data_IF_154310268345
#
_entry.id   IF_154310268345
#
_cell.length_a   1.000
_cell.length_b   1.000
_cell.length_c   1.000
_cell.angle_alpha   90.00
_cell.angle_beta   90.00
_cell.angle_gamma   90.00
#
_symmetry.space_group_name_H-M   'P 1'
#
loop_
_entity.id
_entity.type
_entity.pdbx_description
1 polymer ?
#
# COMPACT_ATOMS: atom_id res chain seq x y z
N UNK A 1 -19.04 -7.88 -13.76
CA UNK A 1 -17.94 -7.00 -14.66
C UNK A 1 -18.69 -5.55 -14.88
N UNK A 2 -18.17 -5.12 -14.57
CA UNK A 2 -18.24 -3.38 -14.64
C UNK A 2 -16.98 -2.55 -13.86
N UNK A 3 -15.98 -1.97 -15.48
CA UNK A 3 -14.95 -1.43 -14.52
C UNK A 3 -15.05 -0.61 -15.92
N UNK A 4 -15.08 0.98 -15.61
CA UNK A 4 -14.47 2.09 -16.34
C UNK A 4 -14.96 3.29 -15.47
N UNK A 5 -14.95 3.09 -14.20
CA UNK A 5 -14.88 4.61 -13.68
C UNK A 5 -13.76 5.39 -13.77
N UNK A 6 -12.61 4.84 -14.08
CA UNK A 6 -11.30 5.41 -14.27
C UNK A 6 -10.60 5.01 -15.32
N UNK A 7 -11.38 5.33 -16.46
CA UNK A 7 -10.94 5.57 -18.18
C UNK A 7 -10.54 4.32 -18.97
N UNK A 8 -10.06 4.79 -20.14
CA UNK A 8 -8.63 3.75 -20.39
C UNK A 8 -7.41 4.32 -19.47
N UNK A 9 -7.32 4.57 -18.75
CA UNK A 9 -6.24 5.29 -18.06
C UNK A 9 -5.58 4.07 -17.03
N UNK A 10 -5.06 3.37 -18.08
CA UNK A 10 -4.30 1.96 -17.51
C UNK A 10 -4.59 0.96 -16.35
N UNK A 11 -4.36 0.15 -16.71
CA UNK A 11 -5.29 -1.44 -16.40
C UNK A 11 -5.15 -1.92 -15.11
N UNK A 12 -5.09 -0.95 -14.04
CA UNK A 12 -4.96 -1.18 -12.63
C UNK A 12 -6.61 -1.62 -12.24
N UNK A 13 -6.64 -2.73 -11.57
CA UNK A 13 -8.07 -2.82 -11.32
C UNK A 13 -8.32 -3.22 -10.05
N UNK A 14 -7.20 -2.83 -8.79
CA UNK A 14 -7.29 -3.30 -7.69
C UNK A 14 -6.12 -2.43 -7.15
N UNK A 15 -6.12 -2.88 -5.71
CA UNK A 15 -5.00 -2.24 -4.65
C UNK A 15 -5.07 -3.51 -3.77
N UNK A 16 -3.81 -3.47 -3.47
CA UNK A 16 -3.39 -4.63 -2.31
C UNK A 16 -2.99 -4.23 -0.85
N UNK A 17 -3.23 -4.81 0.12
CA UNK A 17 -2.42 -4.72 1.31
C UNK A 17 -2.00 -6.53 1.93
N UNK A 18 -0.64 -6.20 1.94
CA UNK A 18 -0.09 -7.38 2.72
C UNK A 18 -0.05 -7.06 4.40
N UNK A 19 -0.40 -8.51 4.99
CA UNK A 19 -0.87 -9.02 6.31
C UNK A 19 -0.56 -10.24 6.51
N UNK A 20 -0.61 -10.29 7.78
CA UNK A 20 -0.28 -11.79 8.36
C UNK A 20 -1.69 -12.75 8.27
N UNK A 21 -2.11 -13.88 8.13
CA UNK A 21 -2.96 -14.79 8.22
C UNK A 21 -4.01 -14.79 9.29
N UNK A 22 -3.32 -14.29 10.33
CA UNK A 22 -3.65 -14.44 11.97
C UNK A 22 -4.61 -12.64 12.63
N UNK A 23 -3.83 -12.17 11.42
CA UNK A 23 -4.65 -10.57 11.51
C UNK A 23 -5.78 -10.43 10.50
N UNK A 24 -6.27 -11.69 9.79
CA UNK A 24 -7.82 -11.86 9.38
C UNK A 24 -8.57 -11.45 10.06
N UNK A 25 -8.55 -12.23 11.36
CA UNK A 25 -9.84 -12.50 11.97
C UNK A 25 -10.26 -10.90 12.65
N UNK A 26 -9.45 -10.66 13.14
CA UNK A 26 -9.24 -9.01 13.77
C UNK A 26 -9.84 -7.80 12.72
N UNK A 27 -9.31 -7.93 11.47
CA UNK A 27 -9.29 -6.95 10.45
C UNK A 27 -11.17 -7.46 9.81
N UNK A 28 -11.78 -8.40 9.72
CA UNK A 28 -13.22 -8.52 9.30
C UNK A 28 -13.97 -8.06 10.68
N UNK A 29 -13.54 -8.70 11.80
CA UNK A 29 -14.52 -8.15 12.92
C UNK A 29 -14.46 -6.55 13.04
N UNK A 30 -13.01 -5.94 12.83
CA UNK A 30 -13.19 -4.34 12.99
C UNK A 30 -13.98 -3.43 11.24
N UNK A 31 -13.51 -4.32 10.48
CA UNK A 31 -14.31 -3.96 9.29
C UNK A 31 -13.72 -2.82 8.48
N UNK A 32 -12.34 -2.62 9.41
CA UNK A 32 -10.90 -1.77 8.93
C UNK A 32 -9.73 -1.95 8.83
N UNK A 33 -8.79 -1.79 7.95
CA UNK A 33 -7.47 -1.49 8.11
C UNK A 33 -7.23 -0.66 8.51
N UNK A 34 -6.41 -0.55 9.79
CA UNK A 34 -5.87 0.70 10.53
C UNK A 34 -4.14 0.83 10.34
N UNK A 35 -3.61 2.33 10.29
CA UNK A 35 -2.69 2.99 10.50
C UNK A 35 -1.30 1.84 11.37
N UNK A 36 -0.24 2.46 10.89
CA UNK A 36 0.86 1.97 12.10
C UNK A 36 0.75 2.92 13.45
N UNK A 37 0.37 3.87 12.96
CA UNK A 37 -0.11 4.95 14.51
C UNK A 37 -1.28 4.37 15.19
N UNK A 38 -2.39 4.12 14.49
CA UNK A 38 -3.62 3.52 15.25
C UNK A 38 -3.37 1.71 15.63
N UNK A 39 -2.24 1.16 15.40
CA UNK A 39 -2.25 0.09 15.26
C UNK A 39 -0.91 0.02 16.61
N UNK A 40 -0.53 1.07 17.66
CA UNK A 40 0.25 1.05 18.78
C UNK A 40 -0.52 0.39 19.68
N UNK A 41 0.09 -0.34 20.87
CA UNK A 41 -0.71 -1.20 21.75
C UNK A 41 -1.11 -1.78 21.37
N UNK A 42 -1.90 -2.05 20.06
CA UNK A 42 -2.72 -3.46 20.02
C UNK A 42 -1.87 -4.69 19.50
N UNK A 43 -2.84 -5.34 19.76
CA UNK A 43 -1.71 -6.60 19.56
C UNK A 43 -2.54 -7.53 18.11
N UNK A 44 -0.91 -7.38 17.36
CA UNK A 44 -1.21 -7.99 15.89
C UNK A 44 -0.07 -8.55 15.46
N UNK A 45 -0.12 -9.37 14.39
CA UNK A 45 1.08 -10.30 13.82
C UNK A 45 1.70 -9.20 12.95
N UNK A 46 2.55 -8.71 13.34
CA UNK A 46 4.01 -7.88 12.68
C UNK A 46 4.22 -8.09 11.39
N UNK A 47 4.17 -7.98 10.47
CA UNK A 47 5.45 -8.45 9.16
C UNK A 47 6.22 -7.79 9.30
N UNK A 48 6.53 -6.46 9.24
CA UNK A 48 7.35 -5.26 9.23
C UNK A 48 8.66 -5.40 9.46
N UNK A 49 9.35 -4.68 8.55
CA UNK A 49 11.10 -5.08 8.70
C UNK A 49 11.04 -3.58 9.32
N UNK A 50 12.24 -3.55 10.48
CA UNK A 50 12.27 -2.58 11.64
C UNK A 50 13.38 -1.70 10.60
N UNK A 51 14.12 -1.79 9.61
CA UNK A 51 14.71 -0.47 9.12
C UNK A 51 13.84 -0.03 8.11
N UNK A 52 12.86 -0.48 7.59
CA UNK A 52 11.79 -0.13 6.81
C UNK A 52 10.77 0.64 7.33
N UNK A 53 10.68 0.30 8.52
CA UNK A 53 9.75 0.99 9.42
C UNK A 53 10.22 2.31 10.14
N UNK A 54 11.43 2.44 10.42
CA UNK A 54 12.32 3.24 11.01
C UNK A 54 12.27 4.67 9.59
N UNK A 55 12.66 3.76 8.59
CA UNK A 55 12.59 4.66 7.40
C UNK A 55 11.52 5.60 7.21
N UNK A 56 10.46 4.67 6.90
CA UNK A 56 8.88 5.32 7.08
C UNK A 56 8.57 6.20 8.36
N UNK A 57 8.60 5.96 9.52
CA UNK A 57 8.63 6.71 10.63
C UNK A 57 9.01 8.31 10.26
N UNK A 58 10.41 8.29 9.43
CA UNK A 58 11.36 9.67 9.41
C UNK A 58 10.49 10.76 8.49
N UNK A 59 9.32 9.84 7.46
CA UNK A 59 8.81 10.76 6.67
C UNK A 59 7.45 11.32 7.02
N UNK A 60 7.46 12.67 6.27
CA UNK A 60 5.72 13.51 6.71
C UNK A 60 5.39 13.35 5.37
N UNK A 61 4.65 13.08 5.15
CA UNK A 61 4.09 13.59 3.28
C UNK A 61 3.65 15.07 3.36
N UNK A 62 4.15 15.72 2.33
CA UNK A 62 4.44 16.80 2.32
C UNK A 62 3.02 17.61 1.73
N UNK A 63 2.19 16.69 1.05
CA UNK A 63 0.74 17.48 0.46
C UNK A 63 -0.42 17.62 1.50
N UNK A 64 -0.14 16.56 2.96
CA UNK A 64 -1.32 16.44 3.67
C UNK A 64 -0.26 17.27 5.16
N UNK A 65 0.90 17.05 5.61
CA UNK A 65 1.66 17.65 6.35
C UNK A 65 1.76 16.48 7.78
N UNK A 66 1.20 15.26 7.66
CA UNK A 66 0.72 14.18 8.16
C UNK A 66 2.15 13.05 8.30
N UNK A 67 2.46 12.18 9.11
CA UNK A 67 3.25 11.72 9.24
C UNK A 67 3.25 10.51 8.48
N UNK A 68 3.73 9.56 7.49
CA UNK A 68 3.33 8.62 6.42
C UNK A 68 2.95 7.09 7.25
N UNK A 69 3.01 7.17 8.49
CA UNK A 69 2.49 6.03 9.49
C UNK A 69 1.15 6.79 9.96
N UNK A 70 0.77 7.46 9.77
CA UNK A 70 -1.12 7.73 9.36
C UNK A 70 -1.87 7.55 8.66
N UNK A 71 -1.11 6.23 7.48
CA UNK A 71 -1.63 6.14 6.23
C UNK A 71 -1.86 4.48 6.19
N UNK A 72 -2.42 4.04 5.48
CA UNK A 72 -2.73 2.59 5.51
C UNK A 72 -1.77 1.72 4.16
N UNK A 73 -0.82 1.92 3.94
CA UNK A 73 -0.20 1.70 3.03
C UNK A 73 -1.15 0.48 1.80
N UNK A 74 -1.60 1.01 0.45
CA UNK A 74 -2.29 0.22 0.04
C UNK A 74 -1.46 -0.02 -1.83
N UNK A 75 -0.74 -1.19 -2.20
CA UNK A 75 0.11 -1.17 -3.18
C UNK A 75 -0.19 -1.48 -4.81
N UNK A 76 -0.64 -0.80 -5.82
CA UNK A 76 -0.99 -1.07 -7.30
C UNK A 76 -0.03 -2.22 -7.55
N UNK A 77 1.38 -2.27 -7.06
CA UNK A 77 1.97 -3.20 -7.49
C UNK A 77 1.79 -4.71 -6.61
N UNK A 78 1.95 -5.63 -6.92
CA UNK A 78 2.54 -6.87 -6.12
C UNK A 78 3.39 -7.17 -5.41
N UNK A 79 4.64 -7.06 -6.27
CA UNK A 79 5.90 -7.13 -6.07
C UNK A 79 6.54 -6.67 -5.68
N UNK A 80 6.67 -6.08 -4.08
CA UNK A 80 6.99 -5.13 -3.36
C UNK A 80 8.02 -5.43 -2.23
N UNK A 81 9.09 -4.87 -2.20
CA UNK A 81 10.57 -4.93 -1.34
C UNK A 81 10.23 -5.78 -0.18
N UNK A 82 8.78 -5.43 0.46
CA UNK A 82 8.21 -6.38 1.69
C UNK A 82 8.19 -7.67 1.30
N UNK A 83 7.43 -8.10 0.39
CA UNK A 83 7.28 -9.54 -0.02
C UNK A 83 8.54 -9.93 -0.22
N UNK A 84 9.55 -9.70 -0.85
CA UNK A 84 10.92 -10.09 -1.15
C UNK A 84 11.53 -10.26 0.25
N UNK A 85 11.25 -9.26 1.09
CA UNK A 85 11.72 -9.94 2.27
C UNK A 85 11.55 -10.62 3.37
N UNK A 86 9.91 -10.69 3.26
CA UNK A 86 8.70 -12.10 3.88
C UNK A 86 9.03 -13.29 3.16
N UNK A 87 10.11 -14.00 1.93
CA UNK A 87 9.36 -14.97 1.17
C UNK A 87 9.87 -15.95 1.96
N UNK A 88 10.17 -16.37 3.55
CA UNK A 88 10.45 -17.43 4.13
C UNK A 88 9.33 -17.77 4.91
N UNK A 89 7.98 -16.56 5.22
CA UNK A 89 6.62 -16.28 5.54
C UNK A 89 6.21 -16.57 4.61
N UNK A 90 6.22 -16.48 3.12
CA UNK A 90 4.77 -17.13 2.49
C UNK A 90 3.59 -17.02 2.66
N UNK A 91 3.74 -18.49 3.17
CA UNK A 91 2.40 -19.36 3.80
C UNK A 91 1.93 -18.81 4.87
N UNK A 92 2.77 -17.65 5.19
CA UNK A 92 1.45 -16.80 6.19
C UNK A 92 0.91 -15.62 5.91
N UNK A 93 1.76 -15.49 4.64
CA UNK A 93 1.14 -13.57 3.86
C UNK A 93 -0.13 -13.65 3.29
N UNK A 94 -1.12 -12.94 3.54
CA UNK A 94 -2.17 -12.64 3.02
C UNK A 94 -2.28 -11.36 2.22
N UNK A 95 -2.84 -11.14 0.86
CA UNK A 95 -3.20 -10.62 -0.05
C UNK A 95 -4.57 -9.56 -0.05
N UNK A 96 -5.02 -8.92 0.95
CA UNK A 96 -6.35 -8.09 0.84
C UNK A 96 -6.65 -6.96 -0.29
N UNK A 97 -7.56 -7.78 -1.55
CA UNK A 97 -7.54 -6.76 -2.19
C UNK A 97 -8.75 -5.68 -2.31
N UNK A 98 -8.77 -4.49 -2.64
CA UNK A 98 -9.63 -3.30 -2.45
C UNK A 98 -9.56 -2.68 -3.75
N UNK A 99 -11.12 -2.63 -4.11
CA UNK A 99 -11.82 -1.74 -5.22
C UNK A 99 -10.50 0.02 -5.48
N UNK A 100 -10.67 0.75 -6.36
CA UNK A 100 -9.68 1.90 -6.54
C UNK A 100 -10.68 2.85 -5.74
N UNK A 101 -12.40 2.30 -5.63
CA UNK A 101 -13.21 3.50 -5.18
C UNK A 101 -12.87 3.49 -3.96
N UNK A 102 -11.63 3.04 -2.81
CA UNK A 102 -11.19 3.19 -2.01
C UNK A 102 -10.38 4.86 -1.56
N UNK A 103 -10.17 5.08 -2.60
CA UNK A 103 -9.31 6.22 -3.31
C UNK A 103 -10.10 7.38 -2.39
N UNK A 104 -11.37 7.41 -2.94
CA UNK A 104 -13.02 8.47 -2.89
C UNK A 104 -12.65 8.63 -1.66
N UNK A 105 -11.69 7.94 -0.54
CA UNK A 105 -12.36 8.26 0.99
C UNK A 105 -11.35 9.40 1.10
N UNK A 106 -11.77 10.86 1.58
CA UNK A 106 -10.84 12.21 1.66
C UNK A 106 -9.66 11.99 2.39
N UNK A 107 -8.75 12.74 1.95
CA UNK A 107 -7.34 12.73 2.50
C UNK A 107 -6.69 11.48 1.39
N UNK A 108 -6.70 10.64 0.90
CA UNK A 108 -5.95 9.66 0.54
C UNK A 108 -5.39 10.14 -0.47
N UNK A 109 -3.58 9.85 -0.57
CA UNK A 109 -2.49 10.04 -0.66
C UNK A 109 -2.09 9.33 -2.28
N UNK A 110 -1.85 9.49 -2.96
CA UNK A 110 -0.90 8.67 -4.19
C UNK A 110 1.17 8.96 -4.20
N UNK A 111 1.51 8.17 -4.16
CA UNK A 111 2.65 7.66 -4.15
C UNK A 111 3.11 7.38 -5.72
N UNK A 112 4.12 8.35 -6.36
CA UNK A 112 4.61 7.46 -7.73
C UNK A 112 5.59 6.48 -7.42
N UNK A 113 5.97 5.92 -6.34
CA UNK A 113 7.10 4.92 -6.43
C UNK A 113 6.90 4.75 -4.35
N UNK A 114 8.21 4.01 -4.41
CA UNK A 114 8.84 3.65 -3.31
C UNK A 114 8.72 4.40 -1.70
N UNK A 115 7.02 4.84 -1.41
CA UNK A 115 6.98 6.08 -0.66
C UNK A 115 8.25 5.95 0.58
N UNK A 116 8.92 4.95 1.12
CA UNK A 116 10.08 5.36 2.29
C UNK A 116 11.58 6.05 1.08
N UNK A 117 10.87 6.10 -0.45
CA UNK A 117 12.00 6.85 -1.00
C UNK A 117 11.79 8.12 -1.04
N UNK A 118 13.20 9.18 -0.90
CA UNK A 118 13.24 11.15 -1.11
C UNK A 118 12.90 11.17 -2.58
N UNK A 119 13.24 10.16 -3.38
CA UNK A 119 12.90 11.23 -5.16
C UNK A 119 11.36 10.69 -5.25
N UNK A 120 10.36 9.77 -4.43
CA UNK A 120 8.99 9.71 -4.80
C UNK A 120 8.22 10.70 -3.95
N UNK A 121 7.34 11.32 -5.25
CA UNK A 121 6.44 12.46 -4.80
C UNK A 121 4.73 12.03 -4.66
N UNK A 122 4.49 12.44 -3.38
CA UNK A 122 3.07 12.67 -3.13
C UNK A 122 2.01 13.49 -3.56
N UNK A 123 0.76 12.61 -4.07
CA UNK A 123 -0.48 13.76 -4.51
C UNK A 123 -1.39 13.30 -3.75
N UNK A 124 -2.40 14.32 -3.33
CA UNK A 124 -3.60 14.46 -3.16
C UNK A 124 -4.33 13.90 -4.49
N UNK A 125 -5.20 12.41 -3.71
CA UNK A 125 -6.56 12.20 -4.54
C UNK A 125 -7.06 12.72 -4.68
N UNK A 126 -7.69 13.88 -5.84
CA UNK A 126 -8.72 14.65 -6.31
C UNK A 126 -9.56 14.22 -7.29
N UNK A 127 -9.09 12.99 -8.17
CA UNK A 127 -9.53 12.12 -9.26
C UNK A 127 -8.54 11.33 -9.69
N UNK A 128 -9.12 10.52 -11.06
CA UNK A 128 -8.14 9.41 -11.68
C UNK A 128 -7.24 9.57 -12.31
N UNK A 129 -7.03 11.55 -12.62
CA UNK A 129 -5.83 11.68 -13.74
C UNK A 129 -4.31 11.64 -13.03
N UNK A 130 -4.28 11.62 -11.83
CA UNK A 130 -3.11 11.37 -11.09
C UNK A 130 -2.43 10.35 -11.34
N UNK A 131 -2.95 8.99 -11.62
CA UNK A 131 -2.22 8.20 -12.29
C UNK A 131 -1.41 8.15 -13.91
N UNK A 132 -2.17 9.10 -14.29
CA UNK A 132 -0.87 9.30 -15.54
C UNK A 132 0.64 10.27 -14.41
N UNK A 133 0.74 10.26 -13.33
CA UNK A 133 2.28 10.26 -13.11
C UNK A 133 2.72 9.27 -12.47
N UNK A 134 2.23 8.05 -12.66
CA UNK A 134 2.47 6.37 -12.36
C UNK A 134 3.24 5.47 -13.43
N UNK A 135 4.43 5.40 -13.38
CA UNK A 135 5.40 4.74 -14.08
C UNK A 135 4.35 3.09 -14.55
N UNK A 136 3.69 2.75 -14.94
CA UNK A 136 2.62 1.37 -14.82
C UNK A 136 3.92 0.10 -15.22
N UNK A 137 4.91 0.42 -16.17
CA UNK A 137 5.88 -0.24 -16.65
C UNK A 137 6.82 -0.88 -15.03
N UNK A 138 7.20 -0.23 -14.09
CA UNK A 138 7.70 -0.31 -12.80
C UNK A 138 6.31 -1.00 -11.53
N UNK A 139 5.35 -0.62 -11.87
CA UNK A 139 3.97 -1.61 -11.36
C UNK A 139 3.97 -2.50 -11.42
N UNK A 140 4.08 -2.93 -12.70
CA UNK A 140 4.07 -4.02 -12.88
C UNK A 140 5.43 -5.53 -13.47
N UNK A 141 6.23 -4.86 -12.66
CA UNK A 141 7.50 -5.27 -13.02
C UNK A 141 7.75 -6.29 -12.04
N UNK A 142 8.26 -7.42 -11.88
CA UNK A 142 8.90 -8.38 -11.18
C UNK A 142 10.35 -8.58 -10.61
N UNK A 143 10.88 -6.84 -10.96
CA UNK A 143 11.86 -6.88 -10.39
C UNK A 143 12.69 -7.40 -9.04
N UNK A 144 11.40 -7.76 -8.10
CA UNK A 144 11.69 -8.39 -6.79
C UNK A 144 11.30 -9.71 -6.43
N UNK A 145 10.47 -9.87 -7.36
CA UNK A 145 10.49 -11.64 -7.49
C UNK A 145 11.23 -12.51 -8.54
N UNK A 146 12.46 -12.72 -7.41
CA UNK A 146 13.37 -13.89 -7.30
C UNK A 146 12.18 -15.57 -7.06
N UNK A 147 12.17 -15.98 -8.49
CA UNK A 147 11.39 -17.48 -8.22
C UNK A 147 12.45 -18.22 -7.53
N UNK A 148 11.51 -18.99 -6.39
CA UNK A 148 12.28 -19.71 -5.65
C UNK A 148 13.32 -20.68 -6.83
#
# INVERSE_FOLDING_TARGET
MKSTKYGSAHHMTHMTHMTHMDNLRSILQSGELRSYNLMRGQSYRNLANEDVQAGRAAITVPVSQRPLHDYVPLYLGFKTPMVAINQAHNADLLFLRFSLDVLATPGSIVCDGNARSNASKFYLFIDPEVFSNLDVAAIRSVKYAKDP
#
